data_IF_026162624651
#
_entry.id   IF_026162624651
#
_cell.length_a   1.000
_cell.length_b   1.000
_cell.length_c   1.000
_cell.angle_alpha   90.00
_cell.angle_beta   90.00
_cell.angle_gamma   90.00
#
_symmetry.space_group_name_H-M   'P 1'
#
loop_
_entity.id
_entity.type
_entity.pdbx_description
1 polymer ?
2 branched ?
3 non-polymer ?
4 non-polymer ?
5 non-polymer ?
6 water ?
#
# COMPACT_ATOMS: atom_id res chain seq x y z
N UNK A 11 8.96 -15.84 -9.31
CA UNK A 11 7.61 -16.12 -10.00
C UNK A 11 6.98 -14.81 -10.45
N UNK A 12 6.02 -14.92 -11.37
CA UNK A 12 5.32 -13.72 -11.88
C UNK A 12 3.82 -14.00 -11.95
N UNK A 13 2.98 -13.16 -11.42
CA UNK A 13 1.53 -13.32 -11.48
C UNK A 13 1.11 -12.53 -12.69
N UNK A 14 0.45 -13.24 -13.62
CA UNK A 14 0.11 -12.67 -14.97
C UNK A 14 -1.33 -12.78 -15.33
N UNK A 15 -1.83 -11.73 -15.98
CA UNK A 15 -3.10 -11.80 -16.62
C UNK A 15 -3.03 -11.12 -17.98
N UNK A 16 -4.17 -10.94 -18.59
CA UNK A 16 -4.25 -10.34 -19.94
C UNK A 16 -3.88 -8.88 -19.69
N UNK A 17 -3.44 -8.14 -20.76
CA UNK A 17 -3.07 -6.72 -20.56
C UNK A 17 -4.16 -5.95 -19.82
N UNK A 18 -3.67 -5.12 -18.88
CA UNK A 18 -4.67 -4.33 -18.16
C UNK A 18 -4.37 -2.88 -18.43
N UNK A 19 -5.42 -2.10 -18.42
CA UNK A 19 -5.30 -0.67 -18.70
C UNK A 19 -5.11 0.09 -17.36
N UNK A 20 -3.84 0.15 -16.99
CA UNK A 20 -3.51 1.03 -15.85
C UNK A 20 -3.51 2.51 -16.26
N UNK A 21 -3.62 3.39 -15.30
CA UNK A 21 -3.32 4.82 -15.57
C UNK A 21 -1.84 4.90 -16.03
N UNK A 22 -1.44 6.01 -16.68
CA UNK A 22 -0.07 6.13 -17.11
C UNK A 22 0.89 5.95 -15.88
N UNK A 23 2.07 5.36 -16.10
CA UNK A 23 3.00 5.07 -15.00
C UNK A 23 3.53 6.37 -14.41
N UNK A 24 3.80 7.41 -15.23
CA UNK A 24 4.35 8.62 -14.67
C UNK A 24 5.81 8.35 -14.24
N UNK A 25 6.30 9.17 -13.37
CA UNK A 25 7.68 9.05 -12.89
C UNK A 25 7.67 8.98 -11.35
N UNK A 26 8.55 8.17 -10.77
CA UNK A 26 8.58 8.02 -9.28
C UNK A 26 8.64 9.38 -8.64
N UNK A 27 7.74 9.69 -7.68
CA UNK A 27 7.63 11.02 -7.12
C UNK A 27 7.24 10.85 -5.68
N UNK A 28 7.94 11.52 -4.75
CA UNK A 28 7.57 11.56 -3.29
C UNK A 28 7.61 13.03 -2.90
N UNK A 29 6.58 13.53 -2.21
CA UNK A 29 5.36 12.80 -1.84
C UNK A 29 4.61 12.34 -3.12
N UNK A 30 3.95 11.19 -3.02
CA UNK A 30 3.16 10.76 -4.17
C UNK A 30 1.73 11.29 -3.93
N UNK A 31 1.30 12.23 -4.78
CA UNK A 31 0.02 12.87 -4.66
C UNK A 31 -0.92 12.51 -5.78
N UNK A 32 -0.43 11.93 -6.86
CA UNK A 32 -1.27 11.49 -8.05
C UNK A 32 -1.96 12.64 -8.73
N UNK A 33 -1.57 13.87 -8.46
CA UNK A 33 -2.34 15.05 -9.00
C UNK A 33 -2.09 15.28 -10.49
N UNK A 34 -1.10 14.58 -11.07
CA UNK A 34 -0.84 14.65 -12.53
C UNK A 34 -1.55 13.57 -13.31
N UNK A 35 -2.51 12.90 -12.63
CA UNK A 35 -3.26 11.78 -13.22
C UNK A 35 -2.40 10.58 -13.67
N UNK A 36 -1.19 10.47 -13.13
CA UNK A 36 -0.38 9.30 -13.33
C UNK A 36 -0.21 8.56 -12.00
N UNK A 37 0.30 7.33 -12.18
CA UNK A 37 0.67 6.56 -10.94
C UNK A 37 1.93 7.03 -10.21
N UNK A 38 2.65 8.04 -10.73
CA UNK A 38 3.83 8.57 -10.12
C UNK A 38 4.78 7.43 -9.73
N UNK A 39 4.97 6.49 -10.66
CA UNK A 39 5.95 5.44 -10.49
C UNK A 39 5.44 4.21 -9.78
N UNK A 40 4.19 4.20 -9.26
CA UNK A 40 3.76 2.97 -8.49
C UNK A 40 3.22 1.93 -9.41
N UNK A 41 3.51 0.67 -9.16
CA UNK A 41 3.04 -0.41 -9.99
C UNK A 41 2.98 -1.65 -9.16
N UNK A 42 2.24 -2.69 -9.56
CA UNK A 42 2.25 -3.89 -8.81
C UNK A 42 3.65 -4.50 -8.86
N UNK A 43 4.10 -5.06 -7.74
CA UNK A 43 5.23 -6.02 -7.78
C UNK A 43 4.86 -7.22 -8.71
N UNK A 44 5.89 -7.80 -9.35
CA UNK A 44 5.58 -8.94 -10.24
C UNK A 44 4.95 -10.06 -9.43
N UNK A 45 5.17 -10.15 -8.11
CA UNK A 45 4.61 -11.22 -7.28
C UNK A 45 3.29 -10.85 -6.66
N UNK A 46 2.76 -9.60 -6.85
CA UNK A 46 1.47 -9.26 -6.23
C UNK A 46 0.37 -10.27 -6.63
N UNK A 47 -0.43 -10.66 -5.66
CA UNK A 47 -1.55 -11.62 -5.99
C UNK A 47 -2.61 -10.84 -6.74
N UNK A 48 -2.63 -9.51 -6.66
CA UNK A 48 -3.62 -8.65 -7.35
C UNK A 48 -2.87 -7.95 -8.49
N UNK A 49 -3.38 -8.10 -9.74
CA UNK A 49 -2.72 -7.56 -10.91
C UNK A 49 -3.75 -6.76 -11.77
N UNK A 50 -4.87 -6.44 -11.17
CA UNK A 50 -5.90 -5.70 -11.87
C UNK A 50 -5.56 -4.20 -11.98
N UNK A 51 -6.40 -3.44 -12.68
CA UNK A 51 -5.98 -2.09 -13.00
C UNK A 51 -5.78 -1.16 -11.82
N UNK A 52 -4.64 -0.51 -11.89
CA UNK A 52 -4.37 0.62 -10.97
C UNK A 52 -4.76 1.90 -11.72
N UNK A 53 -5.74 2.57 -11.20
CA UNK A 53 -6.22 3.80 -11.85
C UNK A 53 -6.21 4.98 -10.90
N UNK A 54 -6.33 6.23 -11.41
CA UNK A 54 -6.40 7.39 -10.57
C UNK A 54 -7.84 7.79 -10.44
N UNK A 55 -8.35 7.77 -9.22
CA UNK A 55 -9.76 8.07 -8.91
C UNK A 55 -9.82 9.18 -7.89
N UNK A 56 -10.90 9.96 -7.80
CA UNK A 56 -11.00 10.88 -6.70
C UNK A 56 -11.37 10.14 -5.42
N UNK A 57 -10.69 10.49 -4.33
CA UNK A 57 -10.98 9.95 -3.00
C UNK A 57 -10.93 11.13 -2.06
N UNK A 58 -12.05 11.42 -1.41
CA UNK A 58 -12.06 12.47 -0.42
C UNK A 58 -11.52 13.82 -0.97
N UNK A 59 -12.02 14.13 -2.18
CA UNK A 59 -11.65 15.30 -2.95
C UNK A 59 -10.26 15.49 -3.42
N UNK A 60 -9.46 14.40 -3.45
CA UNK A 60 -8.14 14.49 -4.05
C UNK A 60 -7.92 13.26 -4.92
N UNK A 61 -7.09 13.38 -5.93
CA UNK A 61 -6.82 12.22 -6.83
C UNK A 61 -5.94 11.21 -6.05
N UNK A 62 -6.28 9.94 -6.21
CA UNK A 62 -5.63 8.89 -5.40
C UNK A 62 -5.43 7.68 -6.35
N UNK A 63 -4.40 6.87 -6.16
CA UNK A 63 -4.30 5.60 -6.89
C UNK A 63 -5.23 4.57 -6.25
N UNK A 64 -5.77 3.66 -7.04
CA UNK A 64 -6.89 2.85 -6.60
C UNK A 64 -6.94 1.56 -7.36
N UNK A 65 -7.43 0.56 -6.65
CA UNK A 65 -7.64 -0.75 -7.30
C UNK A 65 -8.81 -1.41 -6.60
N UNK A 66 -9.24 -2.50 -7.21
CA UNK A 66 -10.34 -3.29 -6.65
C UNK A 66 -9.77 -4.62 -6.14
N UNK A 67 -10.33 -5.11 -5.04
CA UNK A 67 -9.92 -6.44 -4.56
C UNK A 67 -11.07 -7.12 -3.84
N UNK A 68 -11.20 -8.43 -4.12
CA UNK A 68 -12.10 -9.33 -3.34
C UNK A 68 -11.22 -10.50 -3.01
N UNK A 69 -10.84 -10.66 -1.72
CA UNK A 69 -9.99 -11.78 -1.39
C UNK A 69 -10.75 -13.13 -1.56
N UNK A 70 -9.99 -14.17 -1.91
CA UNK A 70 -10.64 -15.51 -2.04
C UNK A 70 -11.30 -15.93 -0.76
N UNK A 71 -12.44 -16.65 -0.88
CA UNK A 71 -13.07 -17.20 0.32
C UNK A 71 -12.23 -18.30 0.92
N UNK A 72 -11.55 -19.10 0.09
CA UNK A 72 -10.62 -20.12 0.53
C UNK A 72 -9.29 -19.46 0.73
N UNK A 73 -8.78 -19.41 1.96
CA UNK A 73 -7.59 -18.59 2.22
C UNK A 73 -6.33 -19.35 2.00
N UNK A 74 -5.42 -18.78 1.20
CA UNK A 74 -4.12 -19.39 0.95
C UNK A 74 -3.36 -19.54 2.21
N UNK A 75 -2.56 -20.58 2.27
CA UNK A 75 -1.58 -20.83 3.38
C UNK A 75 -0.62 -19.64 3.59
N UNK A 76 0.04 -19.18 2.53
CA UNK A 76 0.93 -17.98 2.58
C UNK A 76 0.13 -16.65 2.67
N UNK A 77 0.39 -15.89 3.73
CA UNK A 77 -0.45 -14.78 4.08
C UNK A 77 -0.36 -13.55 3.11
N UNK A 78 0.62 -13.55 2.25
CA UNK A 78 0.74 -12.50 1.18
C UNK A 78 0.33 -12.96 -0.20
N UNK A 79 -0.04 -14.23 -0.33
CA UNK A 79 -0.33 -14.76 -1.69
C UNK A 79 -1.45 -14.01 -2.36
N UNK A 80 -2.54 -13.69 -1.63
CA UNK A 80 -3.65 -13.03 -2.26
C UNK A 80 -3.55 -11.46 -2.14
N UNK A 81 -2.42 -10.96 -1.62
CA UNK A 81 -2.42 -9.54 -1.18
C UNK A 81 -2.07 -8.59 -2.31
N UNK A 82 -2.79 -7.44 -2.43
CA UNK A 82 -2.21 -6.32 -3.15
C UNK A 82 -0.81 -6.01 -2.64
N UNK A 83 0.17 -5.91 -3.49
CA UNK A 83 1.56 -5.59 -3.17
C UNK A 83 2.02 -4.60 -4.16
N UNK A 84 1.98 -3.33 -3.76
CA UNK A 84 2.21 -2.21 -4.69
C UNK A 84 3.61 -1.66 -4.41
N UNK A 85 4.34 -1.20 -5.37
CA UNK A 85 5.76 -0.81 -5.20
C UNK A 85 6.12 0.39 -6.01
N UNK A 86 6.93 1.24 -5.39
CA UNK A 86 7.52 2.40 -6.07
C UNK A 86 8.96 2.01 -6.35
N UNK A 87 9.15 1.52 -7.61
CA UNK A 87 10.47 1.01 -7.93
C UNK A 87 11.48 2.07 -8.36
N UNK A 88 12.74 1.86 -7.91
CA UNK A 88 13.81 2.75 -8.34
C UNK A 88 13.62 4.23 -8.02
N UNK A 89 12.85 4.53 -6.96
CA UNK A 89 12.83 5.90 -6.47
C UNK A 89 14.13 6.38 -5.90
N UNK A 90 14.89 5.46 -5.29
CA UNK A 90 16.21 5.85 -4.72
C UNK A 90 16.15 7.07 -3.83
N UNK A 91 15.25 6.96 -2.83
CA UNK A 91 15.00 8.06 -1.85
C UNK A 91 15.74 7.78 -0.57
N UNK A 92 15.65 8.70 0.38
CA UNK A 92 16.21 8.47 1.71
C UNK A 92 15.21 9.05 2.69
N UNK A 93 15.19 8.56 3.96
CA UNK A 93 14.25 9.10 4.96
C UNK A 93 14.64 10.49 5.45
N UNK A 94 15.91 10.84 5.33
CA UNK A 94 16.34 12.14 5.91
C UNK A 94 16.07 12.19 7.41
N UNK A 95 15.62 13.35 7.84
CA UNK A 95 15.29 13.55 9.25
C UNK A 95 13.92 13.21 9.65
N UNK A 96 13.26 12.44 8.82
CA UNK A 96 11.87 12.04 9.08
C UNK A 96 11.78 10.78 9.92
N UNK A 97 10.90 10.81 10.93
CA UNK A 97 10.71 9.67 11.75
C UNK A 97 9.78 8.60 11.15
N UNK A 98 8.84 9.08 10.28
CA UNK A 98 7.79 8.21 9.78
C UNK A 98 7.70 8.22 8.26
N UNK A 99 7.19 7.08 7.81
CA UNK A 99 6.48 7.14 6.50
C UNK A 99 4.96 7.00 6.73
N UNK A 100 4.22 7.77 5.95
CA UNK A 100 2.76 7.86 6.17
C UNK A 100 2.04 7.98 4.84
N UNK A 101 0.75 7.63 4.89
CA UNK A 101 -0.09 7.82 3.68
C UNK A 101 -1.51 7.77 4.12
N UNK A 102 -2.36 8.35 3.28
CA UNK A 102 -3.82 8.18 3.37
C UNK A 102 -4.21 6.86 2.71
N UNK A 103 -5.03 6.09 3.37
CA UNK A 103 -5.49 4.78 2.88
C UNK A 103 -6.94 4.78 3.04
N UNK A 104 -7.70 4.55 1.96
CA UNK A 104 -9.17 4.60 2.02
C UNK A 104 -9.71 3.24 1.60
N UNK A 105 -10.84 2.92 2.22
CA UNK A 105 -11.65 1.69 1.82
C UNK A 105 -13.03 2.08 1.39
N UNK A 106 -13.50 1.42 0.32
CA UNK A 106 -14.97 1.53 -0.06
C UNK A 106 -15.41 0.05 -0.18
N UNK A 107 -15.75 -0.57 0.95
CA UNK A 107 -16.15 -2.01 0.87
C UNK A 107 -17.52 -2.19 0.21
N UNK A 108 -17.63 -3.26 -0.58
CA UNK A 108 -19.01 -3.82 -0.81
C UNK A 108 -19.31 -4.88 0.18
N UNK A 109 -18.28 -5.49 0.83
CA UNK A 109 -18.50 -6.47 1.89
C UNK A 109 -17.34 -6.29 2.88
N UNK A 110 -17.68 -6.18 4.16
CA UNK A 110 -16.63 -6.09 5.24
C UNK A 110 -17.28 -6.28 6.56
N UNK A 111 -17.02 -7.45 7.09
CA UNK A 111 -17.70 -7.76 8.37
C UNK A 111 -16.89 -8.52 9.38
N UNK A 112 -15.84 -9.20 8.94
CA UNK A 112 -15.04 -10.07 9.82
C UNK A 112 -13.60 -10.15 9.40
N UNK A 113 -12.75 -10.60 10.33
CA UNK A 113 -11.33 -10.59 10.04
C UNK A 113 -10.81 -9.18 9.98
N UNK A 114 -9.62 -9.07 9.38
CA UNK A 114 -8.94 -7.79 9.34
C UNK A 114 -8.08 -7.63 8.12
N UNK A 115 -7.66 -6.39 7.82
CA UNK A 115 -6.56 -6.16 6.84
C UNK A 115 -5.27 -5.86 7.60
N UNK A 116 -4.15 -6.42 7.17
CA UNK A 116 -2.84 -6.15 7.84
C UNK A 116 -1.97 -5.46 6.84
N UNK A 117 -1.66 -4.19 7.09
CA UNK A 117 -0.90 -3.34 6.10
C UNK A 117 0.58 -3.33 6.51
N UNK A 118 1.46 -3.80 5.65
CA UNK A 118 2.92 -3.81 5.89
C UNK A 118 3.65 -2.85 4.96
N UNK A 119 4.76 -2.34 5.45
CA UNK A 119 5.66 -1.47 4.67
C UNK A 119 7.04 -2.06 4.63
N UNK A 120 7.61 -2.08 3.41
CA UNK A 120 9.01 -2.44 3.31
C UNK A 120 9.71 -1.58 2.30
N UNK A 121 11.04 -1.71 2.35
CA UNK A 121 11.95 -0.95 1.44
C UNK A 121 12.90 -1.95 0.84
N UNK A 122 13.62 -1.49 -0.20
CA UNK A 122 14.73 -2.31 -0.76
C UNK A 122 16.01 -1.43 -0.72
N UNK A 123 16.77 -1.50 0.40
CA UNK A 123 18.00 -0.69 0.47
C UNK A 123 19.17 -1.52 -0.08
N UNK A 124 19.89 -1.00 -1.10
CA UNK A 124 21.02 -1.85 -1.63
C UNK A 124 22.04 -2.15 -0.60
N UNK A 125 22.13 -1.40 0.50
CA UNK A 125 23.16 -1.63 1.50
C UNK A 125 22.73 -2.70 2.50
N UNK A 126 21.44 -3.13 2.40
CA UNK A 126 20.84 -3.99 3.41
C UNK A 126 20.17 -5.21 2.77
N UNK A 127 20.83 -5.78 1.76
CA UNK A 127 20.29 -7.04 1.15
C UNK A 127 18.99 -6.79 0.32
N UNK A 128 18.71 -5.50 -0.06
CA UNK A 128 17.49 -5.21 -0.87
C UNK A 128 16.24 -5.50 -0.15
N UNK A 129 16.24 -5.53 1.21
CA UNK A 129 14.93 -5.71 1.88
C UNK A 129 15.10 -5.21 3.29
N UNK A 130 14.23 -4.33 3.70
CA UNK A 130 14.17 -3.88 5.12
C UNK A 130 12.66 -3.65 5.38
N UNK A 131 12.14 -4.28 6.41
CA UNK A 131 10.67 -4.28 6.63
C UNK A 131 10.37 -3.58 7.94
N UNK A 132 9.43 -2.63 7.86
CA UNK A 132 9.00 -1.99 9.12
C UNK A 132 8.28 -3.03 10.00
N UNK A 133 8.69 -2.96 11.31
CA UNK A 133 8.14 -3.91 12.29
C UNK A 133 6.65 -3.66 12.52
N UNK A 134 6.27 -2.40 12.41
CA UNK A 134 4.91 -2.06 12.86
C UNK A 134 3.78 -2.27 11.86
N UNK A 135 3.49 -3.52 11.58
CA UNK A 135 2.29 -3.81 10.74
C UNK A 135 1.06 -3.24 11.42
N UNK A 136 0.15 -2.71 10.60
CA UNK A 136 -1.08 -2.08 11.10
C UNK A 136 -2.24 -2.92 10.74
N UNK A 137 -3.05 -3.28 11.74
CA UNK A 137 -4.22 -4.11 11.52
C UNK A 137 -5.49 -3.27 11.64
N UNK A 138 -6.35 -3.41 10.63
CA UNK A 138 -7.66 -2.76 10.60
C UNK A 138 -8.77 -3.85 10.72
N UNK A 139 -9.44 -4.00 11.86
CA UNK A 139 -10.49 -5.00 12.01
C UNK A 139 -11.69 -4.54 11.20
N UNK A 140 -12.26 -5.45 10.42
CA UNK A 140 -13.43 -5.07 9.61
C UNK A 140 -14.68 -4.87 10.40
N UNK A 141 -14.77 -5.51 11.55
CA UNK A 141 -15.94 -5.14 12.50
C UNK A 141 -15.85 -3.69 13.06
N UNK A 142 -14.69 -3.06 13.00
CA UNK A 142 -14.58 -1.69 13.52
C UNK A 142 -15.31 -0.76 12.51
N UNK A 143 -15.47 -1.17 11.22
CA UNK A 143 -15.80 -0.09 10.26
C UNK A 143 -17.20 0.42 10.41
N UNK A 144 -18.11 -0.45 10.74
CA UNK A 144 -19.51 0.02 10.65
C UNK A 144 -19.76 1.19 11.63
N UNK A 145 -19.06 1.26 12.77
CA UNK A 145 -19.12 2.41 13.67
C UNK A 145 -18.24 3.64 13.31
N UNK A 146 -17.37 3.50 12.30
CA UNK A 146 -16.51 4.61 11.89
C UNK A 146 -17.25 5.55 10.92
N UNK A 147 -17.09 6.85 11.15
CA UNK A 147 -17.65 7.83 10.28
C UNK A 147 -16.98 7.81 8.90
N UNK A 148 -17.77 7.84 7.86
CA UNK A 148 -17.22 7.88 6.50
C UNK A 148 -16.98 9.32 6.05
N UNK A 149 -16.14 9.42 5.04
CA UNK A 149 -15.97 10.72 4.34
C UNK A 149 -17.27 11.04 3.56
N UNK A 150 -17.33 12.28 3.06
CA UNK A 150 -18.59 12.66 2.37
C UNK A 150 -18.85 11.85 1.10
N UNK A 151 -17.82 11.26 0.47
CA UNK A 151 -17.91 10.45 -0.71
C UNK A 151 -17.95 8.92 -0.38
N UNK A 152 -18.21 8.64 0.93
CA UNK A 152 -18.51 7.29 1.32
C UNK A 152 -17.36 6.30 1.58
N UNK A 153 -16.23 6.87 1.91
CA UNK A 153 -15.02 6.08 2.15
C UNK A 153 -14.70 6.03 3.61
N UNK A 154 -13.95 4.99 3.99
CA UNK A 154 -13.36 4.99 5.33
C UNK A 154 -11.89 5.50 5.18
N UNK A 155 -11.55 6.60 5.89
CA UNK A 155 -10.26 7.26 5.71
C UNK A 155 -9.34 6.91 6.88
N UNK A 156 -8.23 6.23 6.60
CA UNK A 156 -7.17 6.00 7.57
C UNK A 156 -5.95 6.80 7.16
N UNK A 157 -5.20 7.34 8.13
CA UNK A 157 -3.85 7.86 7.87
C UNK A 157 -2.91 6.90 8.58
N UNK A 158 -2.14 6.14 7.82
CA UNK A 158 -1.39 5.04 8.41
C UNK A 158 0.06 5.58 8.56
N UNK A 159 0.66 5.27 9.73
CA UNK A 159 2.04 5.72 10.04
C UNK A 159 2.88 4.53 10.37
N UNK A 160 4.19 4.63 9.91
CA UNK A 160 5.23 3.60 10.24
C UNK A 160 6.43 4.30 10.81
N UNK A 161 6.77 3.90 12.09
CA UNK A 161 7.98 4.35 12.73
C UNK A 161 9.23 3.74 12.08
N UNK A 162 10.00 4.59 11.37
CA UNK A 162 11.12 4.09 10.60
C UNK A 162 12.30 3.69 11.50
N UNK A 163 12.19 3.94 12.82
CA UNK A 163 13.26 3.44 13.73
C UNK A 163 12.95 2.01 14.23
N UNK A 164 11.79 1.48 13.83
CA UNK A 164 11.38 0.11 14.19
C UNK A 164 11.34 -0.76 12.92
N UNK A 165 12.49 -1.38 12.65
CA UNK A 165 12.74 -2.18 11.42
C UNK A 165 13.12 -3.61 11.85
N UNK A 166 12.68 -4.61 11.09
CA UNK A 166 13.00 -6.04 11.46
C UNK A 166 14.49 -6.34 11.21
N UNK A 167 14.88 -7.45 11.86
CA UNK A 167 16.18 -8.08 11.58
C UNK A 167 17.42 -7.24 11.98
N UNK A 168 17.22 -6.34 12.90
CA UNK A 168 18.28 -5.44 13.40
C UNK A 168 18.81 -4.51 12.35
N UNK A 169 18.06 -4.35 11.23
CA UNK A 169 18.48 -3.45 10.17
C UNK A 169 18.11 -2.01 10.55
N UNK A 170 18.99 -1.09 10.24
CA UNK A 170 18.80 0.31 10.61
C UNK A 170 18.81 1.19 9.35
N UNK A 171 17.72 1.95 9.19
CA UNK A 171 17.65 2.97 8.09
C UNK A 171 18.16 4.32 8.63
N UNK A 172 19.37 4.62 8.25
CA UNK A 172 19.92 5.96 8.62
C UNK A 172 19.33 7.00 7.76
N UNK A 173 19.59 8.27 8.14
CA UNK A 173 19.10 9.37 7.33
C UNK A 173 19.51 9.29 5.85
N UNK A 174 20.71 8.76 5.59
CA UNK A 174 21.28 8.66 4.28
C UNK A 174 21.26 7.31 3.63
N UNK A 175 20.60 6.33 4.26
CA UNK A 175 20.51 5.05 3.62
C UNK A 175 19.64 5.08 2.37
N UNK A 176 20.18 4.70 1.20
CA UNK A 176 19.37 4.74 0.00
C UNK A 176 18.30 3.63 0.04
N UNK A 177 17.06 4.05 -0.25
CA UNK A 177 15.93 3.14 -0.30
C UNK A 177 15.58 3.07 -1.77
N UNK A 178 15.94 1.98 -2.42
CA UNK A 178 15.73 1.97 -3.91
C UNK A 178 14.25 1.85 -4.24
N UNK A 179 13.53 0.97 -3.53
CA UNK A 179 12.08 0.74 -3.72
C UNK A 179 11.42 0.92 -2.37
N UNK A 180 10.08 1.24 -2.49
CA UNK A 180 9.14 1.23 -1.33
C UNK A 180 8.04 0.29 -1.70
N UNK A 181 7.69 -0.56 -0.78
CA UNK A 181 6.59 -1.55 -0.99
C UNK A 181 5.54 -1.45 0.08
N UNK A 182 4.28 -1.48 -0.33
CA UNK A 182 3.15 -1.51 0.63
C UNK A 182 2.30 -2.74 0.31
N UNK A 183 1.97 -3.53 1.33
CA UNK A 183 1.21 -4.83 1.15
C UNK A 183 -0.04 -4.70 1.98
N UNK A 184 -1.20 -4.99 1.42
CA UNK A 184 -2.43 -5.01 2.17
C UNK A 184 -2.94 -6.48 2.28
N UNK A 185 -2.50 -7.11 3.33
CA UNK A 185 -2.76 -8.57 3.41
C UNK A 185 -4.10 -8.85 4.03
N UNK A 186 -4.68 -9.99 3.66
CA UNK A 186 -5.99 -10.41 4.15
C UNK A 186 -5.77 -11.20 5.41
N UNK A 187 -6.32 -10.69 6.47
CA UNK A 187 -6.28 -11.30 7.83
C UNK A 187 -7.57 -12.09 8.04
N UNK A 188 -7.72 -13.21 7.29
CA UNK A 188 -8.96 -14.01 7.43
C UNK A 188 -10.26 -13.27 7.28
N UNK A 189 -10.24 -12.33 6.31
CA UNK A 189 -11.35 -11.42 6.22
C UNK A 189 -12.34 -11.76 5.16
N UNK A 190 -13.44 -11.06 5.12
CA UNK A 190 -14.35 -11.14 3.96
C UNK A 190 -14.38 -9.85 3.17
N UNK A 191 -13.24 -9.14 3.09
CA UNK A 191 -13.28 -7.91 2.36
C UNK A 191 -13.50 -8.08 0.85
N UNK A 192 -14.37 -7.19 0.32
CA UNK A 192 -14.45 -6.98 -1.13
C UNK A 192 -14.72 -5.49 -1.31
N UNK A 193 -14.08 -4.91 -2.31
CA UNK A 193 -14.35 -3.50 -2.59
C UNK A 193 -13.15 -2.79 -3.15
N UNK A 194 -13.15 -1.47 -2.96
CA UNK A 194 -12.14 -0.60 -3.60
C UNK A 194 -11.20 -0.08 -2.47
N UNK A 195 -9.91 -0.06 -2.85
CA UNK A 195 -8.90 0.54 -2.00
C UNK A 195 -8.25 1.69 -2.69
N UNK A 196 -7.76 2.64 -1.93
CA UNK A 196 -7.10 3.86 -2.48
C UNK A 196 -5.94 4.27 -1.60
N UNK A 197 -4.89 4.81 -2.21
CA UNK A 197 -3.78 5.41 -1.51
C UNK A 197 -3.56 6.83 -1.95
N UNK A 198 -3.20 7.76 -1.05
CA UNK A 198 -2.81 9.11 -1.47
C UNK A 198 -1.81 9.66 -0.51
N UNK A 199 -1.09 10.70 -0.97
CA UNK A 199 -0.23 11.47 -0.08
C UNK A 199 0.86 10.54 0.59
N UNK A 200 1.46 9.67 -0.18
CA UNK A 200 2.49 8.70 0.33
C UNK A 200 3.76 9.52 0.51
N UNK A 201 4.25 9.66 1.79
CA UNK A 201 5.31 10.66 2.07
C UNK A 201 6.07 10.29 3.37
N UNK A 202 7.29 10.81 3.46
CA UNK A 202 7.94 10.74 4.79
C UNK A 202 7.46 12.02 5.57
N UNK A 203 7.39 11.87 6.89
CA UNK A 203 7.14 13.08 7.74
C UNK A 203 7.80 12.88 9.04
X LIG B 1 10.05 -11.34 -1.01
X LIG B 1 9.01 -11.16 0.16
X LIG B 1 9.76 -11.45 1.49
X LIG B 1 11.19 -10.85 1.62
X LIG B 1 11.92 -11.25 2.89
X LIG B 1 11.38 -10.64 -0.75
X LIG B 1 12.26 -10.76 -1.87
X LIG B 1 9.64 -10.63 -2.14
X LIG B 1 7.80 -11.89 -0.01
X LIG B 1 9.02 -10.90 2.56
X LIG B 1 12.02 -11.09 0.45
X LIG B 1 12.11 -12.68 2.79
X LIG B 2 7.87 -10.99 4.63
X LIG B 2 6.85 -11.71 5.55
X LIG B 2 5.65 -12.20 4.73
X LIG B 2 6.22 -13.04 3.57
X LIG B 2 5.07 -13.58 2.71
X LIG B 2 8.27 -11.81 3.35
X LIG B 2 9.02 -10.56 5.39
X LIG B 2 6.43 -10.74 6.57
X LIG B 2 4.78 -13.00 5.55
X LIG B 2 7.11 -12.31 2.72
X LIG B 2 5.63 -14.57 1.85
X LIG C 1 -3.96 13.32 -4.27
X LIG D 1 8.33 -19.75 -5.98
X LIG D 1 8.25 -19.74 -7.53
X LIG D 1 9.46 -20.81 -5.84
X LIG D 1 8.27 -18.43 -5.20
X LIG D 1 7.23 -20.56 -5.30
X LIG E 1 -9.11 -7.49 -14.21
X LIG E 1 -8.22 -6.31 -14.63
X LIG E 1 -8.21 -8.57 -13.56
X LIG E 1 -10.04 -7.03 -13.10
X LIG E 1 -9.88 -7.95 -15.50
X LIG F 1 -6.58 -11.97 -4.84
X LIG F 1 -7.01 -11.33 -3.62
X LIG F 1 -7.75 -11.95 -5.88
X LIG F 1 -7.66 -12.78 -7.00
X LIG F 1 -8.18 -10.54 -6.39
X LIG F 1 -7.30 -9.88 -7.31
#
# INVERSE_FOLDING_TARGET
MRGSHHHHHHRAVVEAPVEHAPIGKATLPSTFEDSTRQGWAWDATSGVQSALTIKDANESKAISWEVKYPEVKPVDGWASAPRIMLGNVNTTRGNNKYLTFDFYLKPTQASKGSLTISLAFAPPSLGFWAQATGDVNIPLSSLSKMKKTTDGLYHFQVKYDLDKINDGKVLTANTVLRDITIVVADGNSDFAGTMYLDNIRFE
BGC C2 C3 C4 C5 C6 C1 O1 O2 O3 O4 O5 O6
BGC C2 C3 C4 C5 C6 C1 O2 O3 O4 O5 O6
CA CA
PO4 P O1 O2 O3 O4
PO4 P O1 O2 O3 O4
GOL C1 O1 C2 O2 C3 O3
#
